data_IF_515289432456
#
_entry.id   IF_515289432456
#
_cell.length_a   1.000
_cell.length_b   1.000
_cell.length_c   1.000
_cell.angle_alpha   90.00
_cell.angle_beta   90.00
_cell.angle_gamma   90.00
#
_symmetry.space_group_name_H-M   'P 1'
#
loop_
_entity.id
_entity.type
_entity.pdbx_description
1 polymer ?
#
# COMPACT_ATOMS: atom_id res chain seq x y z
N UNK A 1 1.50 25.16 -11.49
CA UNK A 1 2.20 24.58 -10.60
C UNK A 1 3.26 24.10 -11.21
N UNK A 2 4.25 23.88 -12.00
CA UNK A 2 4.45 22.50 -12.68
C UNK A 2 5.83 21.98 -11.89
N UNK A 3 5.40 21.05 -11.21
CA UNK A 3 6.25 19.94 -10.54
C UNK A 3 6.49 18.66 -11.20
N UNK A 4 7.73 18.16 -11.42
CA UNK A 4 7.93 17.03 -12.00
C UNK A 4 7.44 15.88 -12.22
N UNK A 5 7.13 15.35 -10.68
CA UNK A 5 6.20 14.07 -10.07
C UNK A 5 5.38 14.50 -9.20
N UNK A 6 4.39 14.30 -9.13
CA UNK A 6 2.93 14.22 -7.77
C UNK A 6 3.36 12.81 -7.55
N UNK A 7 3.13 12.86 -6.22
CA UNK A 7 2.83 11.40 -5.43
C UNK A 7 1.38 11.57 -4.57
N UNK A 8 0.57 10.65 -5.17
CA UNK A 8 -0.60 10.41 -4.57
C UNK A 8 -0.55 9.22 -3.43
N UNK A 9 -1.12 9.55 -1.96
CA UNK A 9 -1.00 8.77 -1.00
C UNK A 9 -2.81 8.42 -1.08
N UNK A 10 -2.99 7.29 -1.49
CA UNK A 10 -4.79 7.04 -1.29
C UNK A 10 -5.11 6.29 -0.61
N UNK A 11 -6.82 6.32 -0.19
CA UNK A 11 -7.46 5.65 0.64
C UNK A 11 -7.21 4.19 0.64
N UNK A 12 -7.32 3.11 1.49
CA UNK A 12 -7.82 2.03 1.65
C UNK A 12 -8.09 1.30 -0.10
N UNK A 13 -7.52 0.18 -0.34
CA UNK A 13 -7.79 -0.31 -1.87
C UNK A 13 -8.81 -0.29 -2.27
N UNK A 14 -10.32 -0.45 -1.39
CA UNK A 14 -11.67 -0.61 -2.01
C UNK A 14 -12.34 1.20 -2.61
N UNK A 15 -11.73 2.00 -2.16
CA UNK A 15 -11.75 3.32 -2.02
C UNK A 15 -11.02 4.29 -3.48
N UNK A 16 -9.46 3.85 -3.69
CA UNK A 16 -8.63 3.85 -4.73
C UNK A 16 -9.35 3.16 -6.04
N UNK A 17 -9.46 2.16 -6.14
CA UNK A 17 -10.19 1.68 -7.41
C UNK A 17 -11.06 2.63 -7.72
N UNK A 18 -12.19 3.35 -6.71
CA UNK A 18 -13.48 3.97 -7.16
C UNK A 18 -12.75 5.62 -7.67
N UNK A 19 -11.67 5.62 -7.32
CA UNK A 19 -10.95 7.10 -8.12
C UNK A 19 -10.39 6.56 -8.95
N UNK A 20 -9.71 5.84 -9.20
CA UNK A 20 -9.33 5.43 -10.98
C UNK A 20 -10.45 5.02 -11.67
N UNK A 21 -11.40 4.34 -11.20
CA UNK A 21 -12.75 4.32 -12.03
C UNK A 21 -13.51 5.55 -12.55
N UNK A 22 -13.00 6.57 -11.98
CA UNK A 22 -13.95 8.35 -11.46
C UNK A 22 -14.09 8.97 -13.18
N UNK A 23 -13.00 8.66 -13.89
CA UNK A 23 -12.61 9.21 -15.49
C UNK A 23 -13.63 8.82 -16.16
N UNK A 24 -13.57 7.18 -16.26
CA UNK A 24 -14.15 6.58 -17.08
C UNK A 24 -15.51 6.44 -16.99
N UNK A 25 -16.04 6.62 -15.82
CA UNK A 25 -17.47 7.06 -15.16
C UNK A 25 -18.61 8.06 -15.84
N UNK A 26 -17.73 9.10 -15.38
CA UNK A 26 -17.44 10.79 -15.96
C UNK A 26 -17.56 10.66 -17.50
N UNK A 27 -16.98 9.96 -17.96
CA UNK A 27 -17.08 9.78 -19.62
C UNK A 27 -18.39 9.21 -19.97
N UNK A 28 -18.59 8.31 -20.00
CA UNK A 28 -19.77 7.84 -19.86
C UNK A 28 -21.17 8.14 -19.65
N UNK A 29 -21.49 9.12 -18.72
CA UNK A 29 -22.29 9.78 -18.09
C UNK A 29 -22.62 10.84 -18.78
N UNK A 30 -21.32 11.94 -19.23
CA UNK A 30 -21.23 12.95 -19.97
C UNK A 30 -22.20 12.46 -21.43
N UNK A 31 -21.34 11.27 -22.45
CA UNK A 31 -21.92 10.65 -23.05
C UNK A 31 -23.13 10.72 -23.26
N UNK A 32 -23.62 9.92 -22.38
CA UNK A 32 -25.29 9.50 -21.91
C UNK A 32 -25.85 10.50 -22.59
N UNK A 33 -25.46 11.56 -21.44
CA UNK A 33 -26.35 13.23 -21.33
C UNK A 33 -26.21 14.09 -22.95
N UNK A 34 -25.21 13.59 -23.56
CA UNK A 34 -25.49 14.07 -24.86
C UNK A 34 -25.83 13.34 -25.64
N UNK A 35 -26.29 12.23 -25.71
CA UNK A 35 -27.23 11.40 -26.36
C UNK A 35 -28.33 11.63 -26.00
N UNK A 36 -28.70 11.95 -24.99
CA UNK A 36 -30.18 12.38 -24.72
C UNK A 36 -30.47 13.92 -24.80
N UNK A 37 -29.20 14.88 -24.97
CA UNK A 37 -29.81 16.17 -25.20
C UNK A 37 -29.68 15.94 -26.96
N UNK A 38 -29.00 15.08 -27.28
CA UNK A 38 -29.74 15.13 -29.08
C UNK A 38 -31.01 14.72 -29.20
N UNK A 39 -31.65 13.65 -28.47
CA UNK A 39 -32.80 12.90 -28.63
C UNK A 39 -33.96 14.07 -27.85
N UNK A 40 -33.58 14.74 -26.94
CA UNK A 40 -34.53 15.38 -26.45
C UNK A 40 -34.37 17.13 -26.85
N UNK A 41 -33.56 17.50 -26.91
CA UNK A 41 -33.29 18.86 -27.78
C UNK A 41 -34.10 19.54 -28.59
N UNK A 42 -34.55 18.28 -29.80
CA UNK A 42 -36.02 19.08 -31.00
C UNK A 42 -36.89 19.37 -30.12
N UNK A 43 -37.27 19.11 -28.82
CA UNK A 43 -38.31 18.92 -28.03
C UNK A 43 -38.25 20.14 -27.02
N UNK A 44 -37.35 20.04 -25.98
CA UNK A 44 -36.53 20.84 -25.35
C UNK A 44 -37.22 22.24 -25.64
N UNK A 45 -35.94 22.52 -26.99
CA UNK A 45 -35.99 24.16 -27.61
C UNK A 45 -37.84 24.07 -27.92
N UNK A 46 -38.63 23.55 -28.62
CA UNK A 46 -39.78 23.49 -29.08
C UNK A 46 -40.72 24.20 -27.73
N UNK A 47 -40.29 23.91 -26.35
CA UNK A 47 -40.63 24.08 -24.94
C UNK A 47 -39.99 25.68 -24.39
N UNK A 48 -39.37 24.94 -24.90
CA UNK A 48 -38.98 26.65 -23.95
C UNK A 48 -38.85 28.38 -25.02
N UNK A 49 -38.68 27.57 -26.66
CA UNK A 49 -39.73 28.80 -27.41
C UNK A 49 -40.87 29.13 -26.87
N UNK A 50 -41.93 28.07 -26.39
CA UNK A 50 -43.10 28.12 -26.34
C UNK A 50 -43.60 29.22 -24.84
N UNK A 51 -42.19 29.12 -23.92
CA UNK A 51 -42.15 29.44 -22.54
C UNK A 51 -41.36 31.17 -22.68
N UNK A 52 -41.24 31.54 -24.13
CA UNK A 52 -40.52 32.86 -23.92
C UNK A 52 -39.16 33.26 -23.44
N UNK A 53 -38.29 31.44 -23.13
CA UNK A 53 -36.81 32.17 -22.14
C UNK A 53 -36.32 31.72 -23.61
N UNK A 54 -35.57 33.34 -23.47
CA UNK A 54 -34.04 32.79 -24.07
C UNK A 54 -33.14 31.90 -24.42
N UNK A 55 -32.99 30.97 -25.17
CA UNK A 55 -32.60 29.42 -25.14
C UNK A 55 -30.92 29.69 -25.71
N UNK A 56 -30.23 31.40 -25.97
CA UNK A 56 -29.24 31.57 -26.72
C UNK A 56 -28.26 31.37 -25.63
N UNK A 57 -28.73 31.58 -24.30
CA UNK A 57 -26.85 32.33 -23.35
C UNK A 57 -26.50 30.97 -22.42
N UNK A 58 -27.69 30.01 -22.32
CA UNK A 58 -27.36 29.01 -21.54
C UNK A 58 -26.72 27.94 -21.72
N UNK A 59 -27.07 27.16 -23.05
CA UNK A 59 -26.78 25.47 -24.17
C UNK A 59 -25.68 25.59 -23.97
N UNK A 60 -24.98 26.54 -25.09
CA UNK A 60 -23.76 27.07 -25.75
C UNK A 60 -22.51 27.06 -24.47
N UNK A 61 -23.12 27.65 -23.61
CA UNK A 61 -21.66 28.02 -22.42
C UNK A 61 -21.60 26.49 -21.51
N UNK A 62 -23.11 25.60 -21.31
CA UNK A 62 -22.62 24.82 -20.42
C UNK A 62 -22.27 23.16 -21.92
N UNK A 63 -22.59 23.84 -22.85
CA UNK A 63 -22.13 22.41 -24.23
C UNK A 63 -20.22 22.50 -23.80
N UNK A 64 -19.78 23.49 -24.11
CA UNK A 64 -18.12 23.91 -24.16
C UNK A 64 -17.39 23.57 -23.16
N UNK A 65 -18.44 23.61 -21.84
CA UNK A 65 -18.00 23.51 -20.51
C UNK A 65 -17.84 21.80 -20.19
N UNK A 66 -18.81 20.97 -20.72
CA UNK A 66 -18.76 19.67 -20.67
C UNK A 66 -17.38 19.18 -21.64
N UNK A 67 -17.68 19.34 -22.76
CA UNK A 67 -16.54 19.37 -23.62
C UNK A 67 -15.54 19.81 -23.23
N UNK A 68 -15.01 20.72 -22.62
CA UNK A 68 -13.78 20.91 -21.73
C UNK A 68 -13.18 20.30 -21.06
N UNK A 69 -14.72 19.28 -19.87
CA UNK A 69 -14.21 18.41 -19.03
C UNK A 69 -13.89 17.22 -19.81
N UNK A 70 -14.86 17.05 -20.97
CA UNK A 70 -14.21 15.41 -21.61
C UNK A 70 -12.76 15.52 -21.99
N UNK A 71 -12.53 16.64 -22.84
CA UNK A 71 -10.62 16.38 -23.11
C UNK A 71 -10.06 16.00 -22.03
N UNK A 72 -10.15 17.10 -20.53
CA UNK A 72 -9.36 16.37 -19.60
C UNK A 72 -9.89 15.64 -19.37
N UNK A 73 -10.68 14.92 -18.55
CA UNK A 73 -10.91 13.12 -18.74
C UNK A 73 -10.22 12.54 -19.44
N UNK A 74 -9.93 12.63 -21.38
CA UNK A 74 -9.48 11.93 -21.86
C UNK A 74 -7.81 11.63 -21.37
N UNK A 75 -7.09 13.07 -21.50
CA UNK A 75 -6.00 13.33 -21.56
C UNK A 75 -5.18 12.60 -19.40
N UNK A 76 -6.34 12.56 -18.81
CA UNK A 76 -5.94 11.84 -17.63
C UNK A 76 -5.89 10.50 -17.76
N UNK A 77 -6.87 10.18 -18.56
CA UNK A 77 -6.70 8.87 -18.74
C UNK A 77 -5.80 8.03 -19.55
N UNK A 78 -5.96 9.04 -20.72
CA UNK A 78 -4.26 8.49 -21.03
C UNK A 78 -2.93 8.34 -20.46
N UNK A 79 -2.69 9.35 -19.60
CA UNK A 79 -1.47 9.57 -19.00
C UNK A 79 -1.62 8.77 -17.56
N UNK A 80 -2.66 8.05 -17.46
CA UNK A 80 -2.56 6.73 -16.20
C UNK A 80 -2.31 5.62 -16.84
N UNK A 81 -2.40 5.30 -18.13
CA UNK A 81 -2.05 4.35 -18.81
C UNK A 81 -0.52 4.72 -19.48
N UNK A 82 -0.24 5.60 -19.11
CA UNK A 82 1.28 5.68 -19.82
C UNK A 82 1.98 5.01 -18.87
N UNK A 83 3.07 3.99 -19.09
CA UNK A 83 3.65 3.66 -18.30
C UNK A 83 5.64 4.14 -18.14
N UNK A 84 5.28 5.04 -18.63
CA UNK A 84 6.52 6.15 -18.92
C UNK A 84 6.00 7.40 -17.98
N UNK A 85 4.58 7.39 -17.89
CA UNK A 85 4.54 8.40 -16.97
C UNK A 85 3.88 8.13 -15.59
N UNK A 86 3.18 7.46 -15.68
CA UNK A 86 2.30 6.82 -14.22
C UNK A 86 2.61 5.33 -13.64
N UNK A 87 3.24 5.22 -12.81
CA UNK A 87 3.27 3.94 -11.89
C UNK A 87 2.38 3.73 -10.88
N UNK A 88 2.00 2.44 -10.26
CA UNK A 88 1.37 2.32 -9.35
C UNK A 88 2.26 1.03 -8.29
N UNK A 89 2.32 2.07 -6.63
CA UNK A 89 3.25 1.11 -5.94
C UNK A 89 2.47 0.70 -4.76
N UNK A 90 2.31 -0.18 -4.59
CA UNK A 90 1.53 -1.51 -4.11
C UNK A 90 2.07 -1.31 -2.46
N UNK A 91 1.93 -1.16 -1.61
CA UNK A 91 2.18 -1.46 -0.19
C UNK A 91 1.27 -1.89 0.95
N UNK A 92 1.84 -3.25 1.24
CA UNK A 92 1.48 -4.31 2.35
C UNK A 92 2.08 -4.75 3.66
N UNK A 93 1.58 -5.35 4.22
CA UNK A 93 2.29 -6.54 5.12
C UNK A 93 2.15 -7.78 5.17
N UNK A 94 3.45 -8.81 5.98
CA UNK A 94 3.59 -10.35 4.94
C UNK A 94 2.55 -11.17 5.81
N UNK A 95 1.25 -10.89 5.62
CA UNK A 95 -0.20 -11.60 6.42
C UNK A 95 -1.26 -12.10 5.30
N UNK A 96 -2.03 -12.63 5.50
CA UNK A 96 -2.90 -13.37 4.25
C UNK A 96 -3.87 -12.19 3.99
N UNK A 97 -4.72 -11.74 4.35
CA UNK A 97 -5.57 -10.69 4.10
C UNK A 97 -4.69 -9.66 3.22
N UNK A 98 -3.73 -9.30 3.83
CA UNK A 98 -3.13 -8.24 3.37
C UNK A 98 -2.13 -8.93 1.58
N UNK A 99 -2.08 -9.62 1.88
CA UNK A 99 -1.60 -10.57 0.50
C UNK A 99 -2.71 -10.75 -0.62
N UNK A 100 -4.18 -11.15 -0.56
CA UNK A 100 -5.19 -11.48 -0.91
C UNK A 100 -5.44 -9.89 -1.04
N UNK A 101 -5.70 -8.55 -0.35
CA UNK A 101 -5.99 -7.38 -0.51
C UNK A 101 -5.38 -7.05 -1.70
N UNK A 102 -3.67 -7.39 -1.72
CA UNK A 102 -2.87 -6.81 -2.94
C UNK A 102 -2.84 -7.26 -4.03
N UNK A 103 -3.44 -9.04 -4.16
CA UNK A 103 -3.57 -9.17 -5.45
C UNK A 103 -4.97 -9.05 -5.77
N UNK A 104 -5.79 -8.59 -5.55
CA UNK A 104 -7.00 -8.05 -5.55
C UNK A 104 -6.79 -6.79 -6.56
N UNK A 105 -5.82 -5.67 -6.00
CA UNK A 105 -5.61 -4.59 -6.05
C UNK A 105 -4.88 -4.86 -7.81
N UNK A 106 -4.05 -5.70 -7.73
CA UNK A 106 -3.17 -5.63 -9.01
C UNK A 106 -4.10 -6.09 -10.15
N UNK A 107 -4.82 -6.94 -9.80
CA UNK A 107 -5.64 -7.97 -10.68
C UNK A 107 -6.37 -6.33 -10.79
N UNK A 108 -7.40 -5.52 -10.31
CA UNK A 108 -8.05 -4.21 -10.88
C UNK A 108 -6.91 -3.29 -11.95
N UNK A 109 -6.00 -2.78 -11.40
CA UNK A 109 -4.92 -1.94 -12.18
C UNK A 109 -4.59 -2.48 -13.34
N UNK A 110 -4.41 -4.02 -13.32
CA UNK A 110 -4.40 -4.20 -14.73
C UNK A 110 -5.69 -4.30 -15.29
N UNK A 111 -6.51 -4.72 -15.39
CA UNK A 111 -8.16 -4.07 -15.95
C UNK A 111 -8.03 -2.62 -16.09
N UNK A 112 -7.84 -1.75 -15.59
CA UNK A 112 -7.69 -0.54 -15.58
C UNK A 112 -6.59 -0.07 -16.66
N UNK A 113 -5.72 -0.66 -16.96
CA UNK A 113 -4.28 -1.09 -17.62
C UNK A 113 -3.26 -0.20 -17.09
N UNK A 114 -3.09 0.51 -15.52
CA UNK A 114 -2.31 1.03 -15.16
C UNK A 114 -1.17 0.06 -15.07
N UNK A 115 0.02 0.71 -14.61
CA UNK A 115 1.25 -0.04 -14.62
C UNK A 115 1.46 -0.16 -13.02
N UNK A 116 2.02 -1.04 -12.74
CA UNK A 116 2.18 -1.46 -11.35
C UNK A 116 3.37 -2.83 -11.61
N UNK A 117 4.54 -2.44 -11.17
CA UNK A 117 5.67 -3.22 -11.38
C UNK A 117 6.58 -3.52 -9.62
N UNK A 118 5.88 -2.29 -8.61
CA UNK A 118 6.35 -1.65 -7.50
C UNK A 118 5.95 -2.89 -6.06
N UNK A 119 6.00 -3.45 -5.30
CA UNK A 119 5.65 -3.95 -4.35
C UNK A 119 6.49 -3.77 -2.78
N UNK A 120 5.83 -2.93 -2.05
CA UNK A 120 6.69 -2.69 -0.71
C UNK A 120 5.70 -3.79 0.33
N UNK A 121 6.99 -4.70 1.20
CA UNK A 121 6.03 -5.50 2.34
C UNK A 121 6.79 -4.82 3.62
N UNK A 122 6.03 -4.06 3.92
CA UNK A 122 6.12 -3.18 5.29
C UNK A 122 6.25 -3.99 6.70
N UNK A 123 6.83 -3.77 7.44
CA UNK A 123 6.36 -4.44 9.02
C UNK A 123 7.32 -5.93 9.00
N UNK A 124 8.05 -5.92 8.03
CA UNK A 124 8.61 -7.33 8.13
C UNK A 124 9.72 -7.63 9.22
N UNK A 125 9.75 -8.93 10.36
CA UNK A 125 10.48 -8.98 11.22
C UNK A 125 11.53 -9.72 10.59
N UNK A 126 12.50 -9.05 10.85
CA UNK A 126 13.97 -9.62 10.72
C UNK A 126 14.56 -10.28 11.77
N UNK A 127 15.56 -11.26 11.83
CA UNK A 127 16.17 -12.13 12.52
C UNK A 127 17.15 -11.23 13.24
N UNK A 128 17.05 -10.39 13.86
CA UNK A 128 18.19 -9.28 14.29
C UNK A 128 18.91 -10.20 15.51
N UNK A 129 17.89 -10.51 16.67
CA UNK A 129 18.40 -10.93 17.75
C UNK A 129 18.48 -12.37 18.00
N UNK A 130 19.30 -13.07 18.69
CA UNK A 130 18.81 -14.44 19.35
C UNK A 130 17.86 -14.09 20.45
N UNK A 131 16.95 -13.48 20.55
CA UNK A 131 15.52 -13.61 20.77
C UNK A 131 14.66 -15.43 21.15
N UNK A 132 14.97 -15.67 22.01
CA UNK A 132 14.45 -16.89 22.95
C UNK A 132 12.44 -16.67 22.69
N UNK A 133 12.18 -15.69 22.01
CA UNK A 133 10.69 -15.34 21.82
C UNK A 133 10.34 -16.89 21.13
N UNK A 134 9.14 -17.40 21.49
CA UNK A 134 8.24 -18.96 21.40
C UNK A 134 7.48 -17.58 19.96
N UNK A 135 6.74 -16.62 20.43
CA UNK A 135 6.02 -16.09 19.68
C UNK A 135 6.05 -15.21 18.57
N UNK A 136 7.52 -14.58 18.82
CA UNK A 136 8.68 -13.70 17.76
C UNK A 136 8.55 -14.91 16.27
N UNK A 137 9.26 -16.03 16.93
CA UNK A 137 9.78 -17.10 16.19
C UNK A 137 8.36 -17.79 15.01
N UNK A 138 7.32 -17.78 15.90
CA UNK A 138 5.83 -18.27 15.42
C UNK A 138 5.45 -17.15 14.43
N UNK A 139 5.50 -15.79 14.30
CA UNK A 139 5.21 -14.24 13.83
C UNK A 139 6.05 -14.83 12.15
N UNK A 140 7.30 -14.48 12.85
CA UNK A 140 8.96 -14.67 11.80
C UNK A 140 8.04 -15.98 10.72
N UNK A 141 8.00 -16.89 11.09
CA UNK A 141 7.36 -18.40 10.37
C UNK A 141 6.09 -17.65 9.82
N UNK A 142 5.67 -17.69 9.68
CA UNK A 142 4.15 -17.30 9.43
C UNK A 142 4.75 -15.88 8.95
N UNK A 143 4.86 -14.94 8.44
CA UNK A 143 5.05 -14.14 7.51
C UNK A 143 6.14 -14.45 6.67
N UNK A 144 7.22 -15.49 6.69
CA UNK A 144 8.17 -16.12 5.83
C UNK A 144 7.30 -16.72 5.03
N UNK A 145 6.47 -17.82 5.21
CA UNK A 145 5.20 -18.18 4.61
C UNK A 145 4.69 -17.48 2.89
N UNK A 146 4.31 -16.21 3.74
CA UNK A 146 3.47 -15.36 3.00
C UNK A 146 4.87 -14.25 2.06
N UNK A 147 5.86 -14.17 2.75
CA UNK A 147 6.76 -13.71 2.14
C UNK A 147 7.22 -14.49 0.43
N UNK A 148 7.34 -15.29 0.91
CA UNK A 148 7.56 -16.93 -0.71
C UNK A 148 6.43 -16.85 -1.41
N UNK A 149 5.22 -16.74 -0.76
CA UNK A 149 3.98 -16.51 -1.79
C UNK A 149 4.12 -15.56 -2.63
N UNK A 150 4.33 -13.99 -2.07
CA UNK A 150 4.42 -12.95 -2.58
C UNK A 150 5.71 -13.09 -4.05
N UNK A 151 6.88 -13.68 -3.43
CA UNK A 151 8.01 -13.77 -4.55
C UNK A 151 7.54 -15.03 -5.44
N UNK A 152 6.87 -16.08 -5.03
CA UNK A 152 6.58 -16.47 -6.13
C UNK A 152 5.17 -15.82 -7.44
N UNK A 153 4.12 -15.22 -6.80
CA UNK A 153 3.34 -14.66 -7.23
C UNK A 153 3.47 -13.74 -8.38
N UNK A 154 4.50 -12.75 -7.79
CA UNK A 154 4.96 -11.67 -8.88
C UNK A 154 6.32 -11.72 -8.66
N UNK A 155 7.31 -12.87 -9.62
CA UNK A 155 8.54 -12.68 -9.68
C UNK A 155 9.07 -11.56 -10.76
N UNK A 156 8.70 -10.90 -11.58
CA UNK A 156 8.79 -9.75 -12.41
C UNK A 156 8.43 -8.88 -11.50
N UNK A 157 7.69 -8.77 -10.14
CA UNK A 157 8.04 -6.78 -9.81
C UNK A 157 8.92 -7.04 -9.36
N UNK A 158 9.40 -5.68 -8.56
CA UNK A 158 10.21 -5.51 -7.66
C UNK A 158 9.63 -5.35 -6.72
N UNK A 159 9.81 -6.16 -5.44
CA UNK A 159 9.67 -6.29 -4.08
C UNK A 159 10.69 -6.07 -3.13
N UNK A 160 10.39 -4.69 -2.61
CA UNK A 160 11.25 -4.03 -1.35
C UNK A 160 10.69 -4.71 0.08
N UNK A 161 11.41 -5.37 0.41
CA UNK A 161 11.16 -5.64 2.00
C UNK A 161 11.43 -4.46 3.19
N UNK A 162 10.76 -3.74 3.60
CA UNK A 162 11.23 -3.14 4.71
C UNK A 162 10.63 -3.10 6.53
N UNK A 163 11.32 -3.14 7.31
CA UNK A 163 11.98 -3.49 8.89
C UNK A 163 10.59 -2.77 9.49
N UNK A 164 9.74 -3.92 10.23
CA UNK A 164 8.89 -3.27 11.46
C UNK A 164 10.33 -2.74 12.57
N UNK A 165 9.63 -1.71 12.72
CA UNK A 165 10.97 -0.46 14.04
C UNK A 165 9.88 -1.09 15.18
N UNK A 166 10.73 -0.71 15.89
CA UNK A 166 10.23 -0.80 18.05
C UNK A 166 9.66 0.78 17.99
N UNK A 167 9.49 1.45 17.73
CA UNK A 167 9.23 2.76 17.31
C UNK A 167 8.08 3.33 16.37
N UNK A 168 7.15 3.99 16.83
CA UNK A 168 6.51 4.73 15.57
C UNK A 168 7.43 5.78 14.96
N UNK A 169 7.50 5.72 13.51
CA UNK A 169 8.40 6.70 12.76
C UNK A 169 7.75 8.46 12.90
N UNK A 170 7.88 9.14 13.61
CA UNK A 170 7.59 10.48 13.81
C UNK A 170 8.44 11.48 13.54
N UNK A 171 8.33 12.71 12.46
CA UNK A 171 9.06 13.49 12.66
C UNK A 171 9.93 13.55 11.15
N UNK A 172 10.37 14.37 10.91
CA UNK A 172 11.21 14.64 9.45
C UNK A 172 12.28 14.02 9.77
N UNK A 173 13.21 13.92 10.35
CA UNK A 173 14.27 13.04 10.79
C UNK A 173 14.45 11.32 10.93
N UNK A 174 13.26 10.82 11.84
CA UNK A 174 12.81 9.94 11.40
C UNK A 174 12.47 9.00 9.97
N UNK A 175 11.69 9.89 9.74
CA UNK A 175 11.12 9.87 8.36
C UNK A 175 12.08 9.48 7.25
N UNK A 176 13.13 10.55 6.90
CA UNK A 176 14.33 10.81 6.60
C UNK A 176 15.85 9.36 6.87
N UNK A 177 15.51 8.60 7.74
CA UNK A 177 15.86 7.62 8.40
C UNK A 177 15.24 6.14 7.97
N UNK A 178 14.20 6.24 8.13
CA UNK A 178 13.37 5.23 7.62
C UNK A 178 13.65 5.68 5.84
N UNK A 179 13.57 6.21 4.95
CA UNK A 179 13.49 6.17 4.17
C UNK A 179 15.34 5.95 3.01
N UNK A 180 16.09 6.05 3.66
CA UNK A 180 17.37 4.79 3.86
C UNK A 180 16.98 3.25 3.39
N UNK A 181 16.01 3.00 3.91
CA UNK A 181 15.88 1.47 3.95
C UNK A 181 14.94 1.31 2.38
N UNK A 182 14.75 2.08 1.29
CA UNK A 182 14.10 1.92 0.10
C UNK A 182 15.08 1.73 -0.83
N UNK A 183 16.01 2.92 -0.57
CA UNK A 183 17.34 2.56 -1.62
C UNK A 183 18.60 1.55 -1.47
N UNK A 184 18.70 0.89 0.27
CA UNK A 184 19.22 -0.18 0.27
C UNK A 184 18.27 -1.41 0.85
N UNK A 185 18.57 -2.52 0.33
CA UNK A 185 17.69 -3.66 1.10
C UNK A 185 18.41 -3.12 2.71
N UNK A 186 17.24 -3.26 3.09
CA UNK A 186 17.58 -3.65 5.23
C UNK A 186 18.95 -4.45 5.00
N UNK A 187 19.78 -4.66 5.91
CA UNK A 187 20.31 -5.87 6.43
C UNK A 187 20.09 -5.62 7.52
N UNK A 188 19.53 -6.42 8.21
CA UNK A 188 19.54 -6.84 9.86
C UNK A 188 21.10 -6.68 10.40
N UNK A 189 21.15 -5.92 11.57
CA UNK A 189 22.78 -5.91 12.15
C UNK A 189 22.93 -7.31 12.37
N UNK A 190 23.43 -8.35 11.47
CA UNK A 190 24.28 -9.49 11.97
C UNK A 190 25.17 -8.96 12.99
N UNK A 191 24.60 -9.30 14.32
CA UNK A 191 25.28 -9.09 15.51
C UNK A 191 26.77 -10.14 14.57
N UNK A 192 27.57 -9.38 14.48
CA UNK A 192 28.93 -10.26 14.46
C UNK A 192 29.40 -9.73 16.19
N UNK A 193 28.79 -10.63 17.05
CA UNK A 193 29.20 -10.32 18.20
C UNK A 193 30.62 -10.10 18.57
N UNK A 194 30.22 -8.90 19.10
CA UNK A 194 31.88 -8.16 19.12
C UNK A 194 32.08 -9.04 20.34
N UNK A 195 33.57 -9.65 20.87
CA UNK A 195 33.96 -10.89 22.12
C UNK A 195 32.93 -10.45 23.33
N UNK A 196 32.88 -8.95 23.80
CA UNK A 196 32.34 -8.31 25.04
C UNK A 196 30.65 -8.63 24.60
N UNK A 197 29.70 -8.12 23.74
CA UNK A 197 28.51 -8.42 23.95
C UNK A 197 28.21 -10.11 23.61
N UNK A 198 29.05 -11.17 23.30
CA UNK A 198 29.43 -12.35 23.51
C UNK A 198 29.28 -12.91 24.81
N UNK A 199 30.22 -12.15 25.63
CA UNK A 199 30.89 -12.54 27.21
C UNK A 199 29.47 -11.92 27.95
N UNK A 200 28.93 -10.94 27.82
CA UNK A 200 27.73 -10.47 28.29
C UNK A 200 26.44 -11.19 28.24
N UNK A 201 26.36 -11.67 27.20
CA UNK A 201 25.81 -12.74 26.62
C UNK A 201 25.62 -14.07 27.70
N UNK A 202 26.83 -14.68 27.40
CA UNK A 202 27.08 -15.94 28.36
C UNK A 202 27.25 -15.47 29.74
N UNK A 203 27.11 -14.49 30.66
CA UNK A 203 26.73 -14.03 31.63
C UNK A 203 25.56 -14.00 32.19
N UNK A 204 24.93 -13.63 31.26
CA UNK A 204 23.36 -13.46 31.33
C UNK A 204 22.99 -14.87 31.29
N UNK A 205 23.10 -15.64 30.61
CA UNK A 205 22.67 -17.02 30.12
C UNK A 205 22.89 -17.98 31.47
N UNK A 206 24.15 -17.78 32.35
CA UNK A 206 24.62 -18.40 33.43
C UNK A 206 23.81 -18.04 34.45
N UNK A 207 23.41 -16.80 34.57
CA UNK A 207 22.75 -16.11 35.60
C UNK A 207 20.98 -16.72 36.05
N UNK A 208 20.62 -16.79 34.43
CA UNK A 208 19.29 -17.41 34.16
C UNK A 208 19.67 -18.70 34.44
N UNK A 209 20.42 -19.87 34.09
CA UNK A 209 20.46 -21.13 34.12
C UNK A 209 20.51 -21.28 36.10
N UNK A 210 21.08 -20.32 36.37
CA UNK A 210 21.53 -20.40 38.11
C UNK A 210 20.05 -19.95 38.97
N UNK A 211 19.32 -19.64 38.52
CA UNK A 211 17.93 -18.84 39.22
C UNK A 211 17.28 -20.08 39.22
N UNK A 212 17.50 -20.91 37.54
CA UNK A 212 16.02 -22.03 37.05
C UNK A 212 16.35 -23.11 37.75
N UNK A 213 18.22 -23.38 38.32
CA UNK A 213 18.69 -24.53 39.19
C UNK A 213 18.14 -24.14 40.38
N UNK A 214 18.05 -23.11 41.17
CA UNK A 214 17.79 -22.51 42.63
C UNK A 214 15.89 -22.73 42.63
N UNK A 215 15.45 -22.58 40.99
CA UNK A 215 13.96 -22.71 41.64
C UNK A 215 13.88 -24.28 41.31
N UNK A 216 14.83 -25.06 40.70
CA UNK A 216 14.51 -26.55 40.25
C UNK A 216 14.61 -27.40 41.57
N UNK A 217 15.40 -26.92 42.45
CA UNK A 217 15.67 -27.16 43.75
C UNK A 217 14.85 -27.36 44.94
N UNK A 218 14.61 -25.55 45.16
CA UNK A 218 12.87 -25.69 45.48
C UNK A 218 11.71 -26.67 45.69
N UNK A 219 11.71 -26.99 44.00
CA UNK A 219 10.58 -28.01 43.84
C UNK A 219 10.90 -29.46 44.28
N UNK A 220 12.08 -29.59 43.65
CA UNK A 220 12.32 -31.06 44.62
C UNK A 220 12.98 -31.01 45.78
N UNK A 221 13.08 -30.48 46.47
CA UNK A 221 12.59 -30.14 48.15
C UNK A 221 11.35 -30.41 48.44
N UNK A 222 10.10 -29.48 48.06
CA UNK A 222 8.81 -29.47 47.57
C UNK A 222 8.24 -30.98 47.76
N UNK A 223 8.69 -31.65 47.04
CA UNK A 223 8.21 -33.10 46.47
C UNK A 223 8.75 -34.39 47.54
N UNK A 224 9.45 -33.77 48.03
CA UNK A 224 10.32 -34.90 49.38
C UNK A 224 9.29 -35.00 50.92
N UNK A 225 8.26 -33.99 50.94
CA UNK A 225 7.71 -33.42 52.11
C UNK A 225 6.17 -33.89 51.91
N UNK A 226 5.85 -34.86 51.16
CA UNK A 226 4.33 -35.97 51.06
C UNK A 226 4.78 -36.69 50.95
#
# INVERSE_FOLDING_TARGET
MDYSVIVFDTAPTGHTLRLLQFPSTLEKGLAKMMTLKNKFGGLLSQVTRLFGVDDEFGEDAILGKLEGMKDVIEQVNKQFKDPDLTTFVCVCIPEFLSLYETERLVQELTKFEIDTHNIIINQVLFNEEVIESKLLKARMRMQQKYLDQFYMLYEDFNITKLPLLPNEVCGVEALKAFSCNFLSPYEPSMVKDTVEELEQRVSTLRQQLKDAEVELDRLRKGKQKV
#
